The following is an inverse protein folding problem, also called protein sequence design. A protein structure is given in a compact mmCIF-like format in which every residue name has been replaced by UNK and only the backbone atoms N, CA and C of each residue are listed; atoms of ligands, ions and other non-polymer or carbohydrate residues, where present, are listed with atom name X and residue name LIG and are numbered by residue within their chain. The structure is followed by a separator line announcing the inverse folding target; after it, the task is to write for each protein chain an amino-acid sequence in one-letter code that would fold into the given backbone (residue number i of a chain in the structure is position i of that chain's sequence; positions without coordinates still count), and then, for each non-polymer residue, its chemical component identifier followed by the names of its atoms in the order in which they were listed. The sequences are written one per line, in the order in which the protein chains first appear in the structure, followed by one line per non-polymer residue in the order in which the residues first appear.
data_IF_599052435196
#
_entry.id   IF_599052435196
#
_cell.length_a   1.000
_cell.length_b   1.000
_cell.length_c   1.000
_cell.angle_alpha   90.00
_cell.angle_beta   90.00
_cell.angle_gamma   90.00
#
_symmetry.space_group_name_H-M   'P 1'
#
loop_
_entity.id
_entity.type
_entity.pdbx_description
1 polymer ?
#
# COMPACT_ATOMS: atom_id res chain seq x y z
N UNK A 1 26.60 10.59 10.68
CA UNK A 1 26.72 11.11 11.99
C UNK A 1 25.95 11.67 12.71
N UNK A 2 24.83 12.94 11.62
CA UNK A 2 24.20 13.99 12.41
C UNK A 2 22.90 12.93 12.92
N UNK A 3 22.29 12.18 12.12
CA UNK A 3 21.60 11.04 11.99
C UNK A 3 21.43 10.64 14.01
N UNK A 4 22.53 10.35 14.50
CA UNK A 4 22.82 9.10 15.92
C UNK A 4 22.86 10.35 16.68
N UNK A 5 23.06 11.24 16.20
CA UNK A 5 23.29 12.91 17.43
C UNK A 5 22.24 13.36 17.83
N UNK A 6 21.14 13.49 16.38
CA UNK A 6 19.69 14.14 16.61
C UNK A 6 19.35 12.81 17.48
N UNK A 7 19.21 11.77 16.98
CA UNK A 7 18.48 10.42 17.98
C UNK A 7 18.79 10.46 19.51
N UNK A 8 20.12 10.55 19.65
CA UNK A 8 20.46 11.48 20.77
C UNK A 8 19.51 12.46 21.66
N UNK A 9 19.49 13.09 21.35
CA UNK A 9 19.19 14.64 21.66
C UNK A 9 17.40 14.05 21.54
N UNK A 10 16.77 13.57 20.80
CA UNK A 10 15.39 13.25 20.82
C UNK A 10 14.57 12.33 22.03
N UNK A 11 16.22 11.54 22.19
CA UNK A 11 15.53 10.27 23.02
C UNK A 11 15.75 11.09 24.71
N UNK A 12 16.34 12.39 25.05
CA UNK A 12 17.36 12.79 26.25
C UNK A 12 18.69 12.11 26.83
N UNK A 13 18.89 11.30 25.72
CA UNK A 13 19.98 10.30 26.51
C UNK A 13 21.46 11.08 26.13
N UNK A 14 21.72 12.61 26.45
CA UNK A 14 22.41 13.65 26.28
C UNK A 14 23.88 12.79 26.79
N UNK A 15 23.72 12.41 28.21
CA UNK A 15 24.84 12.29 28.74
C UNK A 15 26.19 11.48 28.71
N UNK A 16 25.08 9.91 27.93
CA UNK A 16 25.74 8.89 27.74
C UNK A 16 25.45 8.70 26.26
N UNK A 17 25.84 9.36 25.17
CA UNK A 17 25.67 9.62 23.61
C UNK A 17 26.98 8.44 23.40
N UNK A 18 28.06 8.50 23.60
CA UNK A 18 29.38 7.59 23.15
C UNK A 18 29.26 6.26 22.54
N UNK A 19 28.19 5.05 23.63
CA UNK A 19 27.88 4.37 23.10
C UNK A 19 26.64 3.96 21.89
N UNK A 20 26.22 5.21 21.34
CA UNK A 20 25.34 5.43 20.39
C UNK A 20 26.18 5.94 19.12
N UNK A 21 26.69 6.91 19.78
CA UNK A 21 28.09 7.01 18.36
C UNK A 21 29.01 6.08 17.94
N UNK A 22 29.49 4.71 18.51
CA UNK A 22 29.55 3.51 18.17
C UNK A 22 29.53 2.99 17.90
N UNK A 23 27.52 2.35 18.03
CA UNK A 23 26.96 1.84 16.91
C UNK A 23 26.53 2.58 15.87
N UNK A 24 26.54 3.92 15.70
CA UNK A 24 26.83 4.86 14.42
C UNK A 24 28.01 4.57 13.56
N UNK A 25 29.33 4.47 14.24
CA UNK A 25 30.57 4.21 13.25
C UNK A 25 30.75 2.76 13.19
N UNK A 26 30.13 1.95 13.78
CA UNK A 26 29.97 0.03 13.36
C UNK A 26 29.13 0.22 12.23
N UNK A 27 28.07 1.14 12.26
CA UNK A 27 27.36 1.18 10.76
C UNK A 27 27.64 1.85 9.85
N UNK A 28 28.26 2.85 9.89
CA UNK A 28 28.85 3.31 9.12
C UNK A 28 30.11 2.51 8.11
N UNK A 29 30.91 1.92 9.17
CA UNK A 29 32.16 1.09 8.87
C UNK A 29 31.30 -0.37 7.65
N UNK A 30 30.49 -0.77 7.66
CA UNK A 30 29.34 -2.21 7.85
C UNK A 30 29.25 -1.29 6.73
N UNK A 31 28.63 0.11 6.22
CA UNK A 31 28.53 0.43 4.62
C UNK A 31 30.00 0.85 3.68
N UNK A 32 30.84 1.15 4.57
CA UNK A 32 32.32 1.21 3.06
C UNK A 32 32.47 -0.17 3.13
N UNK A 33 32.34 -0.91 3.98
CA UNK A 33 32.94 -2.00 3.31
C UNK A 33 32.28 -3.23 2.58
N UNK A 34 30.82 -3.39 2.50
CA UNK A 34 29.81 -3.91 1.92
C UNK A 34 28.85 -3.73 1.43
N UNK A 35 28.44 -1.83 1.43
CA UNK A 35 27.93 -1.25 0.53
C UNK A 35 26.24 -0.76 1.28
N UNK A 36 25.43 -0.32 0.49
CA UNK A 36 24.16 0.34 0.96
C UNK A 36 23.36 -1.46 1.17
N UNK A 37 23.36 -2.15 0.07
CA UNK A 37 22.34 -3.41 -0.25
C UNK A 37 22.55 -4.19 1.03
N UNK A 38 23.63 -4.54 0.83
CA UNK A 38 24.09 -5.26 2.39
C UNK A 38 24.02 -5.19 3.39
N UNK A 39 24.48 -3.61 4.00
CA UNK A 39 23.97 -3.36 4.77
C UNK A 39 22.40 -3.56 5.55
N UNK A 40 21.81 -2.57 4.27
CA UNK A 40 20.30 -2.70 5.01
C UNK A 40 19.68 -3.63 5.17
N UNK A 41 19.84 -5.11 4.55
CA UNK A 41 19.70 -6.25 4.14
C UNK A 41 19.59 -7.26 6.58
N UNK A 42 20.94 -6.77 6.45
CA UNK A 42 22.15 -6.74 8.07
C UNK A 42 21.33 -5.95 8.99
N UNK A 43 21.05 -4.73 9.06
CA UNK A 43 20.11 -3.71 9.97
C UNK A 43 19.10 -4.54 10.03
N UNK A 44 18.19 -4.67 8.92
CA UNK A 44 16.69 -5.45 9.00
C UNK A 44 16.82 -6.98 10.11
N UNK A 45 17.64 -7.06 9.50
CA UNK A 45 17.60 -8.50 10.56
C UNK A 45 18.25 -8.29 11.80
N UNK A 46 19.10 -7.57 12.23
CA UNK A 46 19.31 -6.65 13.77
C UNK A 46 18.44 -6.30 14.43
N UNK A 47 17.53 -5.67 13.81
CA UNK A 47 16.47 -4.61 14.04
C UNK A 47 15.14 -6.33 14.82
N UNK A 48 15.11 -6.71 13.68
CA UNK A 48 14.25 -8.33 13.97
C UNK A 48 14.92 -9.27 14.97
N UNK A 49 16.10 -9.43 15.21
CA UNK A 49 16.82 -10.04 16.32
C UNK A 49 16.25 -9.22 17.59
N UNK A 50 16.46 -7.95 17.79
CA UNK A 50 16.24 -7.40 19.10
C UNK A 50 14.66 -7.42 19.02
N UNK A 51 13.90 -7.09 18.52
CA UNK A 51 12.34 -7.63 19.01
C UNK A 51 12.11 -8.80 19.14
N UNK A 52 12.88 -9.70 18.66
CA UNK A 52 12.70 -11.40 19.35
C UNK A 52 13.25 -11.33 20.38
N UNK A 53 14.34 -10.43 20.88
CA UNK A 53 14.92 -10.93 22.03
C UNK A 53 14.25 -10.10 22.75
N UNK A 54 13.31 -9.06 23.36
CA UNK A 54 12.56 -8.01 23.59
C UNK A 54 11.03 -8.91 23.98
N UNK A 55 10.66 -9.78 23.00
CA UNK A 55 9.28 -11.14 22.99
C UNK A 55 9.87 -12.02 23.75
N UNK A 56 10.85 -12.11 24.52
CA UNK A 56 11.35 -13.59 25.02
C UNK A 56 11.35 -14.70 24.41
N UNK A 57 11.69 -14.70 23.13
CA UNK A 57 12.07 -15.40 22.21
C UNK A 57 13.29 -15.42 20.80
N UNK A 58 14.80 -15.18 22.06
CA UNK A 58 15.80 -14.84 21.03
C UNK A 58 16.29 -16.19 20.38
N UNK A 59 16.91 -15.86 19.05
CA UNK A 59 17.57 -17.29 18.56
C UNK A 59 18.79 -16.86 18.90
N UNK A 60 19.80 -17.90 18.88
CA UNK A 60 20.87 -18.40 18.69
C UNK A 60 22.09 -18.12 16.61
N UNK A 61 20.47 -18.38 16.15
CA UNK A 61 21.76 -18.14 14.91
C UNK A 61 20.59 -17.36 14.24
N UNK A 62 20.92 -16.69 13.30
CA UNK A 62 20.48 -15.41 12.29
C UNK A 62 21.18 -16.03 10.92
N UNK A 63 20.17 -16.39 9.88
CA UNK A 63 20.69 -16.29 8.41
C UNK A 63 19.15 -15.83 7.78
N UNK A 64 18.69 -14.97 6.94
CA UNK A 64 17.68 -14.59 6.56
C UNK A 64 18.34 -13.69 4.87
N UNK A 65 17.47 -14.44 4.25
CA UNK A 65 18.01 -13.50 2.90
C UNK A 65 19.18 -13.45 2.37
N UNK A 66 20.18 -14.27 2.46
CA UNK A 66 21.46 -14.22 2.30
C UNK A 66 22.33 -13.67 2.78
N UNK A 67 22.09 -12.71 4.18
CA UNK A 67 22.92 -12.41 5.38
C UNK A 67 22.77 -12.53 6.33
N UNK A 68 24.07 -13.32 7.05
CA UNK A 68 24.38 -13.66 8.69
C UNK A 68 24.74 -12.79 9.02
N UNK A 69 23.69 -12.54 10.54
CA UNK A 69 24.33 -11.63 11.67
C UNK A 69 24.73 -12.42 12.70
N UNK A 70 25.93 -12.36 12.95
CA UNK A 70 27.11 -12.73 14.23
C UNK A 70 25.97 -11.74 15.75
N UNK A 71 25.16 -12.92 16.40
CA UNK A 71 24.93 -12.82 18.30
C UNK A 71 25.69 -13.55 18.92
N UNK A 72 25.35 -12.70 20.09
CA UNK A 72 26.05 -13.04 21.43
C UNK A 72 25.32 -14.18 21.85
N UNK A 73 25.53 -14.73 22.83
CA UNK A 73 24.95 -16.02 23.57
C UNK A 73 23.11 -15.60 24.34
N UNK A 74 23.20 -14.53 24.27
CA UNK A 74 21.94 -14.18 24.34
C UNK A 74 20.62 -13.57 22.84
N UNK A 75 21.34 -14.15 21.97
CA UNK A 75 20.02 -13.31 20.57
C UNK A 75 20.80 -12.25 20.36
N UNK A 76 21.54 -11.71 20.61
CA UNK A 76 21.46 -9.75 20.29
C UNK A 76 22.47 -10.11 19.49
N UNK A 77 22.58 -9.10 18.00
CA UNK A 77 23.65 -8.58 16.99
C UNK A 77 24.86 -8.42 17.62
N UNK A 78 25.85 -8.60 17.57
CA UNK A 78 27.01 -7.82 17.79
C UNK A 78 27.32 -6.69 17.76
N UNK A 79 27.00 -6.16 16.56
CA UNK A 79 27.34 -4.50 15.74
C UNK A 79 26.69 -3.60 16.81
N UNK A 80 25.67 -3.89 17.98
CA UNK A 80 25.14 -3.19 18.59
C UNK A 80 26.67 -3.21 20.13
N UNK A 81 27.17 -1.83 20.75
CA UNK A 81 28.01 -2.02 21.47
C UNK A 81 27.39 -3.07 22.55
N UNK A 82 28.26 -3.24 23.56
CA UNK A 82 27.93 -4.54 24.63
C UNK A 82 27.49 -3.70 25.64
N UNK A 83 27.64 -2.61 26.22
CA UNK A 83 26.81 -1.53 27.09
C UNK A 83 25.45 -1.07 26.56
N UNK A 84 24.95 -1.58 25.18
CA UNK A 84 23.41 -0.62 24.94
C UNK A 84 22.80 -2.35 25.04
N UNK A 85 23.81 -3.16 24.78
CA UNK A 85 23.00 -4.54 24.72
C UNK A 85 22.63 -5.12 26.44
N UNK A 86 23.42 -4.44 27.10
CA UNK A 86 22.79 -5.02 28.83
C UNK A 86 21.51 -4.12 29.08
N UNK A 87 21.50 -2.39 28.50
CA UNK A 87 20.48 -1.98 28.94
C UNK A 87 19.03 -2.45 28.09
N UNK A 88 18.87 -3.29 27.23
CA UNK A 88 17.63 -3.92 26.63
C UNK A 88 17.36 -4.93 27.53
N UNK A 89 18.12 -5.24 28.55
CA UNK A 89 18.17 -6.38 28.83
C UNK A 89 17.41 -5.68 30.74
N UNK A 90 17.30 -4.76 30.97
CA UNK A 90 17.59 -4.33 32.39
C UNK A 90 15.91 -3.59 32.71
N UNK A 91 15.39 -3.88 34.00
CA UNK A 91 14.15 -3.22 34.34
C UNK A 91 14.52 -1.85 34.38
N UNK A 92 13.45 -0.88 33.81
CA UNK A 92 13.48 0.56 34.23
C UNK A 92 13.69 1.43 33.23
N UNK A 93 14.76 1.99 32.14
CA UNK A 93 14.83 2.81 31.63
C UNK A 93 15.26 2.31 29.91
N UNK A 94 14.60 0.66 30.45
CA UNK A 94 14.76 -0.39 29.10
C UNK A 94 13.98 0.29 27.73
N UNK A 95 13.12 1.12 27.76
CA UNK A 95 11.74 1.71 26.83
C UNK A 95 12.84 2.89 25.92
N UNK A 96 13.15 3.41 26.80
CA UNK A 96 14.01 4.72 26.04
C UNK A 96 14.91 4.19 25.07
N UNK A 97 15.89 3.12 25.51
CA UNK A 97 17.10 2.66 25.18
C UNK A 97 16.97 1.85 23.95
N UNK A 98 15.55 1.30 24.59
CA UNK A 98 15.06 0.07 23.24
C UNK A 98 14.61 1.15 21.95
N UNK A 99 13.56 2.51 22.03
CA UNK A 99 13.44 3.28 21.32
C UNK A 99 14.61 3.72 20.81
N UNK A 100 15.98 4.50 21.05
CA UNK A 100 16.80 4.74 20.71
C UNK A 100 17.77 3.96 19.73
N UNK A 101 17.90 2.66 20.46
CA UNK A 101 18.58 1.43 19.22
C UNK A 101 17.89 1.08 18.44
N UNK A 102 16.44 0.97 18.36
CA UNK A 102 15.77 0.77 17.37
C UNK A 102 15.75 1.64 15.86
N UNK A 103 15.74 2.97 16.50
CA UNK A 103 15.98 3.83 15.78
C UNK A 103 17.32 4.14 15.04
N UNK A 104 18.31 3.60 15.65
CA UNK A 104 19.95 3.94 15.05
C UNK A 104 19.69 2.37 14.06
N UNK A 105 18.80 1.29 14.53
CA UNK A 105 19.27 0.22 13.28
C UNK A 105 18.26 0.74 12.07
N UNK A 106 17.17 1.23 12.35
CA UNK A 106 16.16 1.38 11.47
C UNK A 106 16.44 2.64 10.66
N UNK A 107 17.56 3.19 10.52
CA UNK A 107 18.67 4.22 9.64
C UNK A 107 18.65 3.48 8.08
N UNK A 108 18.66 2.18 8.02
CA UNK A 108 18.23 1.49 6.67
C UNK A 108 17.50 1.91 6.08
N UNK A 109 16.60 2.97 6.37
CA UNK A 109 15.06 3.12 5.87
C UNK A 109 15.26 4.04 4.99
N UNK A 110 16.55 5.03 5.09
CA UNK A 110 16.74 5.90 4.52
C UNK A 110 18.07 5.95 3.59
N UNK A 111 18.36 4.82 3.02
CA UNK A 111 19.30 4.22 2.21
C UNK A 111 19.05 4.58 0.81
N UNK A 112 19.42 4.54 0.13
CA UNK A 112 19.10 4.98 -1.37
C UNK A 112 19.44 3.77 -2.42
N UNK A 113 18.50 2.58 -1.61
CA UNK A 113 18.22 1.65 -2.35
C UNK A 113 17.06 1.44 -3.20
N UNK A 114 17.35 1.13 -4.42
CA UNK A 114 16.55 1.25 -5.78
C UNK A 114 15.94 -0.38 -5.82
N UNK A 115 14.97 -0.71 -5.72
CA UNK A 115 15.02 -2.54 -5.86
C UNK A 115 13.87 -2.28 -7.20
N UNK A 116 14.64 -2.81 -8.23
CA UNK A 116 14.06 -3.17 -9.29
C UNK A 116 12.36 -3.69 -9.40
N UNK A 117 10.94 -2.84 -9.71
CA UNK A 117 10.06 -3.28 -9.32
C UNK A 117 9.85 -4.32 -10.57
N UNK A 118 8.80 -5.18 -9.79
CA UNK A 118 8.47 -6.36 -9.95
C UNK A 118 6.81 -6.60 -9.94
N UNK A 119 6.31 -7.04 -11.60
CA UNK A 119 5.18 -6.92 -11.79
C UNK A 119 4.59 -8.30 -11.64
N UNK A 120 5.40 -9.38 -11.09
CA UNK A 120 4.39 -10.67 -10.95
C UNK A 120 3.85 -10.77 -10.40
N UNK A 121 3.39 -9.84 -8.87
CA UNK A 121 2.09 -10.15 -8.47
C UNK A 121 0.73 -9.93 -8.86
N UNK A 122 1.03 -8.82 -10.06
CA UNK A 122 0.09 -8.27 -10.90
C UNK A 122 -0.74 -9.24 -12.44
N UNK A 123 0.83 -9.64 -12.62
CA UNK A 123 0.47 -9.97 -13.92
C UNK A 123 0.29 -12.03 -13.96
N UNK A 124 0.76 -12.48 -12.64
CA UNK A 124 0.46 -13.95 -12.70
C UNK A 124 -0.47 -14.43 -12.19
N UNK A 125 -1.08 -15.41 -12.90
CA UNK A 125 -2.62 -16.16 -12.67
C UNK A 125 -2.45 -16.84 -11.67
N UNK A 126 -3.56 -17.09 -11.00
CA UNK A 126 -3.80 -17.01 -9.75
C UNK A 126 -3.73 -18.47 -9.26
N UNK A 127 -2.81 -18.57 -8.69
CA UNK A 127 -1.78 -20.07 -8.08
C UNK A 127 -2.81 -20.74 -6.69
N UNK A 128 -3.77 -19.98 -5.95
CA UNK A 128 -4.34 -20.59 -5.07
C UNK A 128 -5.31 -21.94 -5.30
N UNK A 129 -5.44 -22.64 -4.09
CA UNK A 129 -6.03 -23.75 -4.48
C UNK A 129 -7.71 -23.77 -4.55
N UNK A 130 -8.29 -22.34 -4.74
CA UNK A 130 -9.94 -22.35 -5.04
C UNK A 130 -9.79 -20.86 -5.00
N UNK A 131 -10.21 -20.47 -6.75
CA UNK A 131 -10.24 -19.13 -6.85
C UNK A 131 -12.00 -18.53 -6.17
N UNK A 132 -12.80 -19.41 -6.47
CA UNK A 132 -14.31 -19.04 -6.21
C UNK A 132 -14.30 -19.46 -4.64
N UNK A 133 -14.17 -18.95 -3.79
CA UNK A 133 -14.32 -18.47 -2.57
C UNK A 133 -15.99 -18.24 -2.00
N UNK A 134 -16.87 -18.74 -2.02
CA UNK A 134 -18.37 -19.02 -1.44
C UNK A 134 -18.20 -18.28 0.04
N UNK A 135 -18.55 -17.04 0.25
CA UNK A 135 -18.63 -16.43 1.41
C UNK A 135 -20.14 -16.90 2.10
N UNK A 136 -20.52 -17.20 3.00
CA UNK A 136 -21.88 -17.64 3.33
C UNK A 136 -22.40 -16.24 3.51
N UNK A 137 -23.52 -16.26 2.53
CA UNK A 137 -24.04 -15.03 2.52
C UNK A 137 -24.59 -14.42 4.41
N UNK A 138 -25.01 -15.38 4.90
CA UNK A 138 -25.29 -15.22 6.30
C UNK A 138 -24.42 -14.67 7.21
N UNK A 139 -23.62 -14.99 7.08
CA UNK A 139 -21.80 -14.22 7.76
C UNK A 139 -21.58 -12.96 6.80
N UNK A 140 -21.79 -12.63 5.75
CA UNK A 140 -22.27 -11.08 5.24
C UNK A 140 -22.92 -10.81 5.85
N UNK A 141 -24.31 -10.74 5.75
CA UNK A 141 -25.30 -10.24 6.09
C UNK A 141 -25.35 -9.87 7.55
N UNK A 142 -25.24 -11.03 8.20
CA UNK A 142 -24.79 -10.63 9.65
C UNK A 142 -23.78 -9.64 9.90
N UNK A 143 -22.89 -9.56 9.14
CA UNK A 143 -21.67 -8.32 9.55
C UNK A 143 -21.99 -7.02 8.99
N UNK A 144 -22.78 -7.04 7.81
CA UNK A 144 -23.36 -5.77 7.05
C UNK A 144 -24.52 -5.11 8.14
N UNK A 145 -25.34 -5.96 8.92
CA UNK A 145 -26.54 -5.69 9.18
C UNK A 145 -26.32 -4.03 9.98
N UNK A 146 -27.58 -3.24 8.86
CA UNK A 146 -27.92 -1.92 9.28
C UNK A 146 -27.07 -0.88 8.25
N UNK A 147 -25.98 -1.34 7.80
CA UNK A 147 -25.35 -0.78 6.73
C UNK A 147 -25.84 -0.82 5.11
N UNK A 148 -26.09 0.53 4.94
CA UNK A 148 -26.14 0.08 2.95
C UNK A 148 -24.92 0.50 2.60
N UNK A 149 -24.08 0.06 1.46
CA UNK A 149 -23.27 0.87 0.59
C UNK A 149 -23.57 1.14 -0.62
N UNK A 150 -23.39 2.51 -1.00
CA UNK A 150 -23.76 2.66 -2.72
C UNK A 150 -23.37 3.37 -3.33
N UNK A 151 -22.84 3.40 -4.34
CA UNK A 151 -22.21 4.45 -5.41
C UNK A 151 -22.30 5.83 -4.62
N UNK A 152 -23.43 6.22 -3.86
CA UNK A 152 -23.65 7.99 -3.58
C UNK A 152 -23.69 8.78 -4.43
N UNK A 153 -24.29 10.32 -3.97
CA UNK A 153 -23.77 11.16 -5.09
C UNK A 153 -22.78 11.77 -5.69
N UNK A 154 -22.36 11.79 -6.76
CA UNK A 154 -21.19 12.48 -7.31
C UNK A 154 -21.38 13.93 -7.03
N UNK A 155 -20.38 14.38 -6.15
CA UNK A 155 -20.62 15.88 -6.26
C UNK A 155 -19.55 16.51 -6.83
N UNK A 156 -19.01 17.94 -7.33
CA UNK A 156 -18.27 17.94 -7.82
C UNK A 156 -16.48 17.97 -7.17
N UNK A 157 -16.14 17.59 -7.59
CA UNK A 157 -14.86 17.33 -7.24
C UNK A 157 -13.42 17.60 -8.18
N UNK A 158 -12.39 18.24 -7.32
CA UNK A 158 -11.06 19.09 -7.83
C UNK A 158 -10.13 17.51 -7.05
N UNK A 159 -9.99 16.29 -8.30
CA UNK A 159 -8.76 15.91 -7.71
C UNK A 159 -7.53 15.84 -7.72
N UNK A 160 -6.53 16.29 -7.01
CA UNK A 160 -5.08 16.39 -6.55
C UNK A 160 -4.01 15.12 -6.73
N UNK A 161 -4.91 14.12 -6.80
CA UNK A 161 -4.03 12.88 -7.22
C UNK A 161 -3.83 12.83 -8.77
N UNK A 162 -2.75 11.95 -8.97
CA UNK A 162 -2.37 12.02 -10.49
C UNK A 162 -3.23 11.02 -11.36
N UNK A 163 -3.28 11.73 -12.65
CA UNK A 163 -4.13 10.84 -13.44
C UNK A 163 -2.99 9.97 -14.52
N UNK A 164 -3.36 9.20 -15.41
CA UNK A 164 -2.36 8.86 -16.43
C UNK A 164 -1.82 9.84 -17.55
N UNK A 165 -1.92 10.87 -17.72
CA UNK A 165 -1.15 11.90 -18.36
C UNK A 165 -1.06 13.02 -17.70
N UNK A 166 -1.57 13.81 -16.94
CA UNK A 166 -1.77 14.69 -16.38
C UNK A 166 -0.76 14.12 -14.53
N UNK A 167 0.12 15.26 -14.12
CA UNK A 167 0.15 15.82 -12.60
C UNK A 167 -0.84 15.50 -11.62
N UNK A 168 -2.02 16.23 -11.84
CA UNK A 168 -3.35 15.93 -11.45
C UNK A 168 -4.34 15.80 -12.27
N UNK A 169 -4.96 14.76 -11.54
CA UNK A 169 -6.20 14.03 -12.59
C UNK A 169 -6.74 14.73 -13.32
N UNK A 170 -7.38 16.19 -12.36
CA UNK A 170 -8.27 17.14 -13.02
C UNK A 170 -7.68 18.07 -14.58
N UNK A 171 -6.77 18.25 -14.55
CA UNK A 171 -6.08 19.01 -15.18
C UNK A 171 -6.23 17.36 -16.66
N UNK A 172 -5.80 16.93 -16.32
CA UNK A 172 -6.02 15.84 -17.68
C UNK A 172 -7.53 15.75 -18.29
N UNK A 173 -8.44 15.90 -17.61
CA UNK A 173 -9.83 15.56 -17.33
C UNK A 173 -10.35 15.09 -19.24
N UNK A 174 -9.80 16.50 -19.92
CA UNK A 174 -10.44 16.42 -21.09
C UNK A 174 -10.00 15.67 -22.21
N UNK A 175 -8.52 15.13 -21.74
CA UNK A 175 -8.07 14.38 -22.64
C UNK A 175 -8.19 13.11 -22.11
N UNK A 176 -8.13 12.61 -20.50
CA UNK A 176 -9.16 11.42 -19.96
C UNK A 176 -10.64 11.13 -20.89
N UNK A 177 -11.19 12.12 -21.44
CA UNK A 177 -12.44 11.80 -22.12
C UNK A 177 -12.03 11.64 -22.92
N UNK A 178 -10.89 12.19 -23.91
CA UNK A 178 -10.60 11.39 -25.65
C UNK A 178 -10.25 10.04 -25.46
N UNK A 179 -9.79 9.51 -24.22
CA UNK A 179 -9.08 7.92 -24.28
C UNK A 179 -10.03 7.63 -24.01
N UNK A 180 -11.60 7.32 -23.23
CA UNK A 180 -12.56 6.66 -22.69
C UNK A 180 -13.29 6.46 -24.60
N UNK A 181 -13.05 7.05 -25.74
CA UNK A 181 -13.51 6.66 -26.55
C UNK A 181 -13.28 5.23 -27.58
N UNK A 182 -12.09 4.88 -27.61
CA UNK A 182 -11.11 3.87 -27.67
C UNK A 182 -11.54 2.62 -26.52
N UNK A 183 -12.50 2.71 -25.42
CA UNK A 183 -13.05 1.90 -24.18
C UNK A 183 -14.40 1.99 -24.21
N UNK A 184 -15.30 1.35 -25.29
CA UNK A 184 -16.98 1.61 -25.43
C UNK A 184 -17.52 0.81 -24.10
N UNK A 185 -16.95 -0.16 -23.62
CA UNK A 185 -17.68 -0.84 -22.32
C UNK A 185 -16.86 -0.41 -20.82
N UNK A 186 -16.12 0.23 -20.88
CA UNK A 186 -15.86 1.36 -19.66
C UNK A 186 -16.08 3.26 -19.98
N UNK A 187 -15.89 3.15 -20.60
CA UNK A 187 -16.80 4.66 -21.13
C UNK A 187 -18.32 4.73 -20.93
N UNK A 188 -19.48 3.29 -21.52
CA UNK A 188 -20.26 2.96 -20.69
C UNK A 188 -20.58 2.69 -19.14
N UNK A 189 -19.58 2.10 -18.94
CA UNK A 189 -19.48 2.14 -17.34
C UNK A 189 -19.44 3.40 -16.45
N UNK A 190 -18.59 4.54 -16.95
CA UNK A 190 -18.42 5.63 -16.69
C UNK A 190 -20.07 6.56 -16.51
N UNK A 191 -20.76 6.41 -17.81
CA UNK A 191 -22.06 7.07 -18.13
C UNK A 191 -22.68 6.45 -17.07
N UNK A 192 -23.14 5.72 -17.00
CA UNK A 192 -23.81 4.43 -15.83
C UNK A 192 -23.51 5.03 -14.56
N UNK A 193 -22.03 5.23 -13.90
CA UNK A 193 -21.89 5.21 -12.77
C UNK A 193 -22.25 6.87 -12.68
N UNK A 194 -21.73 7.99 -13.40
CA UNK A 194 -22.39 9.12 -13.01
C UNK A 194 -23.96 9.55 -13.50
N UNK A 195 -24.54 8.67 -14.10
CA UNK A 195 -25.91 9.08 -14.49
C UNK A 195 -26.70 8.21 -12.57
N UNK A 196 -26.19 6.65 -12.29
CA UNK A 196 -26.41 6.77 -10.67
C UNK A 196 -26.17 7.68 -9.91
N UNK A 197 -25.02 8.38 -9.93
CA UNK A 197 -24.72 9.20 -8.67
C UNK A 197 -25.53 10.48 -9.14
N UNK A 198 -26.33 10.83 -10.05
CA UNK A 198 -27.04 11.66 -10.32
C UNK A 198 -26.00 13.36 -10.90
N UNK A 199 -24.78 12.91 -11.57
CA UNK A 199 -24.10 14.04 -11.87
C UNK A 199 -24.24 13.94 -13.55
N UNK A 200 -25.25 14.43 -14.17
CA UNK A 200 -26.14 14.90 -15.32
C UNK A 200 -24.78 15.95 -15.77
N UNK A 201 -24.35 16.87 -15.27
CA UNK A 201 -23.81 18.23 -16.05
C UNK A 201 -22.70 17.35 -16.46
N UNK A 202 -21.97 16.16 -15.83
CA UNK A 202 -20.38 15.57 -16.04
C UNK A 202 -20.73 14.48 -17.44
N UNK A 203 -22.15 14.08 -17.61
CA UNK A 203 -22.53 13.58 -18.89
C UNK A 203 -22.29 14.14 -20.03
N UNK A 204 -22.93 15.46 -19.81
CA UNK A 204 -22.73 16.55 -20.70
C UNK A 204 -21.69 16.88 -21.20
N UNK A 205 -20.93 16.89 -20.42
CA UNK A 205 -19.30 17.45 -20.11
C UNK A 205 -18.41 16.77 -21.05
N UNK A 206 -18.64 15.69 -20.54
CA UNK A 206 -17.88 14.32 -21.37
C UNK A 206 -18.54 14.07 -22.84
N UNK A 207 -19.68 13.91 -22.86
CA UNK A 207 -20.42 14.51 -24.49
C UNK A 207 -19.90 15.20 -25.22
N UNK A 208 -20.35 16.62 -25.17
CA UNK A 208 -19.57 17.83 -25.87
C UNK A 208 -18.83 17.48 -25.78
N UNK A 209 -17.34 17.17 -24.85
CA UNK A 209 -15.83 16.87 -25.12
C UNK A 209 -15.58 15.55 -26.64
N UNK A 210 -16.70 14.62 -26.39
CA UNK A 210 -16.73 13.83 -27.44
C UNK A 210 -17.05 14.04 -28.84
N UNK A 211 -18.20 15.28 -28.86
CA UNK A 211 -18.80 15.74 -30.05
C UNK A 211 -17.62 16.60 -30.67
N UNK A 212 -16.95 17.93 -30.00
CA UNK A 212 -16.13 18.24 -30.46
C UNK A 212 -14.63 18.17 -30.98
N UNK A 213 -14.30 16.93 -29.75
CA UNK A 213 -13.00 17.01 -30.04
C UNK A 213 -12.20 14.73 -30.44
N UNK A 214 -13.45 14.74 -30.53
CA UNK A 214 -13.23 13.03 -30.55
C UNK A 214 -13.18 13.08 -32.13
N UNK A 215 -13.80 13.04 -33.37
CA UNK A 215 -13.59 12.97 -34.51
C UNK A 215 -12.08 13.77 -34.66
N UNK A 216 -11.37 14.94 -34.36
CA UNK A 216 -9.89 14.90 -34.28
C UNK A 216 -9.17 13.98 -34.23
N UNK A 217 -9.56 13.24 -32.85
CA UNK A 217 -8.21 12.46 -32.00
C UNK A 217 -8.60 10.53 -32.72
N UNK A 218 -9.84 10.58 -33.18
CA UNK A 218 -10.05 9.64 -33.81
C UNK A 218 -9.17 9.02 -35.03
N UNK A 219 -9.07 10.53 -36.04
CA UNK A 219 -8.81 10.46 -36.89
C UNK A 219 -7.34 10.74 -37.09
N UNK A 220 -6.60 11.83 -35.93
CA UNK A 220 -5.10 11.37 -35.70
C UNK A 220 -5.01 10.16 -35.02
N UNK A 221 -5.39 8.94 -34.68
CA UNK A 221 -5.06 7.89 -34.42
C UNK A 221 -4.91 7.08 -35.37
N UNK A 222 -6.66 7.18 -36.69
CA UNK A 222 -6.42 6.06 -37.73
C UNK A 222 -5.51 6.71 -38.78
N UNK A 223 -5.12 7.78 -38.76
CA UNK A 223 -4.08 8.25 -40.17
C UNK A 223 -2.92 7.66 -38.98
N UNK A 224 -2.31 7.48 -38.00
CA UNK A 224 -0.99 7.09 -37.68
C UNK A 224 -0.55 8.13 -37.01
N UNK A 225 -1.20 9.29 -36.54
CA UNK A 225 -0.37 11.01 -36.32
C UNK A 225 -0.57 11.21 -34.87
N UNK A 226 -1.15 10.36 -34.48
CA UNK A 226 -1.90 10.48 -32.98
C UNK A 226 -1.65 8.77 -32.22
N UNK A 227 -1.16 9.21 -31.16
CA UNK A 227 -0.94 7.51 -30.33
C UNK A 227 -2.35 7.16 -29.17
N UNK A 228 -2.49 6.14 -29.37
CA UNK A 228 -3.26 5.94 -28.00
C UNK A 228 -3.41 6.25 -26.83
N UNK A 229 -4.60 7.14 -26.32
CA UNK A 229 -4.17 7.94 -25.03
C UNK A 229 -4.64 7.15 -23.78
N UNK A 230 -3.70 6.32 -22.52
CA UNK A 230 -3.84 5.72 -22.01
C UNK A 230 -4.89 6.27 -20.72
N UNK A 231 -6.03 5.41 -20.38
CA UNK A 231 -7.07 5.30 -19.45
C UNK A 231 -6.65 4.91 -18.42
N UNK A 232 -5.32 4.23 -17.73
CA UNK A 232 -4.69 4.10 -16.83
C UNK A 232 -3.69 4.34 -16.62
N UNK A 233 -2.92 4.72 -15.75
CA UNK A 233 -1.18 4.17 -15.95
C UNK A 233 -0.59 3.49 -14.12
N UNK A 234 0.33 2.49 -14.55
CA UNK A 234 1.03 2.23 -13.62
C UNK A 234 2.11 3.06 -13.71
N UNK A 235 2.50 3.14 -12.03
CA UNK A 235 3.89 3.99 -11.70
C UNK A 235 4.54 3.94 -10.75
N UNK A 236 5.82 3.86 -11.01
CA UNK A 236 6.55 3.18 -9.49
C UNK A 236 6.85 4.24 -8.21
N UNK A 237 6.11 3.91 -7.46
CA UNK A 237 6.66 5.11 -6.22
C UNK A 237 7.96 4.11 -5.23
N UNK A 238 8.93 4.53 -4.99
CA UNK A 238 10.07 4.30 -4.12
C UNK A 238 9.69 4.63 -2.90
N UNK A 239 9.10 3.52 -2.22
CA UNK A 239 9.37 3.63 -0.95
C UNK A 239 10.36 3.55 0.28
N UNK A 240 10.24 3.81 1.15
CA UNK A 240 11.61 3.87 2.35
C UNK A 240 11.67 2.13 2.61
N UNK A 241 12.60 1.86 3.30
CA UNK A 241 13.75 0.20 2.82
C UNK A 241 13.46 -0.30 1.47
N UNK A 242 14.25 0.48 0.36
CA UNK A 242 14.05 0.16 -0.69
C UNK A 242 13.01 -0.54 -1.55
N UNK A 243 11.45 -0.56 -0.87
CA UNK A 243 10.48 -0.86 -1.50
C UNK A 243 10.12 -0.29 -2.56
N UNK A 244 9.52 -0.90 -3.96
CA UNK A 244 9.02 -0.34 -5.41
C UNK A 244 7.81 -0.65 -5.10
N UNK A 245 6.75 0.09 -4.83
CA UNK A 245 5.45 -0.25 -5.34
C UNK A 245 4.99 0.36 -6.73
N UNK A 246 3.84 -0.31 -6.77
CA UNK A 246 3.32 -0.54 -8.19
C UNK A 246 1.97 -0.06 -8.24
N UNK A 247 1.74 1.91 -8.32
CA UNK A 247 0.59 2.50 -7.78
C UNK A 247 0.11 2.57 -9.46
N UNK A 248 -1.33 2.56 -9.14
CA UNK A 248 -2.11 2.44 -10.68
C UNK A 248 -3.01 4.06 -10.86
N UNK A 249 -3.17 4.68 -11.41
CA UNK A 249 -3.48 6.35 -11.39
C UNK A 249 -4.17 5.84 -12.38
N UNK A 250 -5.83 5.83 -12.14
CA UNK A 250 -6.72 5.78 -13.74
C UNK A 250 -7.04 7.14 -13.64
N UNK A 251 -7.84 7.57 -14.95
CA UNK A 251 -8.36 8.86 -15.48
C UNK A 251 -9.34 9.74 -14.55
N UNK A 252 -9.06 10.74 -14.57
CA UNK A 252 -10.01 11.47 -13.94
C UNK A 252 -11.57 10.96 -13.59
N UNK A 253 -11.79 10.63 -15.03
CA UNK A 253 -13.54 10.38 -15.00
C UNK A 253 -13.88 8.58 -14.10
N UNK A 254 -12.86 8.03 -14.15
CA UNK A 254 -13.04 6.84 -13.01
C UNK A 254 -12.99 7.03 -11.95
N UNK A 255 -11.90 8.25 -11.23
CA UNK A 255 -11.67 8.78 -9.88
C UNK A 255 -13.05 9.27 -9.46
N UNK A 256 -13.16 10.24 -10.28
CA UNK A 256 -14.80 10.49 -9.78
C UNK A 256 -15.78 9.70 -9.85
N UNK A 257 -15.88 8.55 -10.45
CA UNK A 257 -17.46 7.25 -10.25
C UNK A 257 -17.08 6.72 -9.30
N UNK A 258 -15.56 6.43 -8.91
CA UNK A 258 -15.11 5.67 -7.77
C UNK A 258 -15.23 6.59 -6.61
N UNK A 259 -15.58 7.48 -5.90
CA UNK A 259 -15.15 8.51 -5.06
C UNK A 259 -15.90 8.55 -3.84
N UNK A 260 -17.50 8.67 -4.38
CA UNK A 260 -19.02 7.82 -3.04
C UNK A 260 -18.48 6.50 -2.98
N UNK A 261 -18.16 5.91 -3.79
CA UNK A 261 -18.28 4.25 -3.26
C UNK A 261 -16.97 4.23 -1.61
N UNK A 262 -15.96 4.84 -2.69
CA UNK A 262 -15.06 4.74 -1.72
C UNK A 262 -14.99 5.77 -0.03
N UNK A 263 -15.44 6.93 -0.71
CA UNK A 263 -16.29 7.74 0.94
C UNK A 263 -17.00 6.58 2.19
N UNK A 264 -18.03 6.28 1.26
CA UNK A 264 -19.36 5.08 1.84
C UNK A 264 -18.85 3.76 2.43
N UNK A 265 -17.95 3.32 1.91
CA UNK A 265 -16.81 2.01 2.31
C UNK A 265 -16.20 2.60 3.51
N UNK A 266 -15.56 3.80 3.19
CA UNK A 266 -14.18 4.22 4.50
C UNK A 266 -15.25 4.47 5.68
N UNK A 267 -16.51 5.29 5.59
CA UNK A 267 -17.42 5.53 6.30
C UNK A 267 -18.14 4.38 7.09
N UNK A 268 -17.99 3.10 6.90
CA UNK A 268 -18.62 1.39 7.08
C UNK A 268 -17.74 1.49 7.70
N UNK A 269 -16.03 1.24 7.71
CA UNK A 269 -15.25 0.72 8.36
C UNK A 269 -14.93 1.41 9.32
N UNK A 270 -15.44 2.27 9.79
CA UNK A 270 -15.29 3.47 10.72
C UNK A 270 -16.18 2.55 12.31
N UNK A 271 -16.68 1.68 11.74
CA UNK A 271 -17.92 1.43 12.58
C UNK A 271 -17.49 -0.39 13.02
N UNK A 272 -16.25 -0.48 12.23
CA UNK A 272 -16.14 -2.05 12.81
C UNK A 272 -14.90 -1.91 13.44
N UNK A 273 -14.96 -2.44 14.64
CA UNK A 273 -14.30 -2.25 15.41
C UNK A 273 -12.55 -2.98 15.47
N UNK A 274 -13.08 -4.11 14.58
CA UNK A 274 -11.13 -4.96 13.91
C UNK A 274 -10.45 -3.83 12.87
N UNK A 275 -11.21 -2.76 12.39
CA UNK A 275 -10.75 -2.25 11.38
C UNK A 275 -9.58 -1.05 11.99
N UNK A 276 -8.36 -1.34 11.63
CA UNK A 276 -7.07 -0.42 11.91
C UNK A 276 -6.92 0.39 10.83
N UNK A 277 -7.90 0.88 10.04
CA UNK A 277 -7.76 1.58 8.58
C UNK A 277 -7.69 3.16 9.26
N UNK A 278 -8.21 3.81 10.29
CA UNK A 278 -8.29 5.03 11.03
C UNK A 278 -7.22 4.95 12.25
N UNK A 279 -7.79 4.14 12.58
CA UNK A 279 -7.18 4.14 13.92
C UNK A 279 -6.38 2.33 14.67
N UNK A 280 -4.70 2.64 14.01
CA UNK A 280 -4.34 1.18 14.44
C UNK A 280 -3.87 0.68 15.73
N UNK A 281 -4.30 1.36 16.74
CA UNK A 281 -4.32 1.19 17.90
C UNK A 281 -5.53 0.30 18.77
N UNK A 282 -6.92 1.05 18.11
CA UNK A 282 -8.06 0.78 18.72
C UNK A 282 -8.36 -1.12 18.48
N UNK A 283 -8.06 -1.95 17.62
CA UNK A 283 -8.20 -3.01 17.53
C UNK A 283 -7.18 -4.10 18.73
N UNK A 284 -5.94 -3.16 18.80
CA UNK A 284 -5.55 -3.58 19.36
C UNK A 284 -6.00 -3.25 21.23
N UNK A 285 -6.37 -2.13 20.87
CA UNK A 285 -6.66 -2.23 22.82
C UNK A 285 -7.80 -3.13 23.00
N UNK A 286 -8.68 -3.53 21.77
CA UNK A 286 -9.72 -4.59 22.16
C UNK A 286 -9.52 -6.12 22.54
N UNK A 287 -7.78 -6.16 22.10
CA UNK A 287 -7.24 -7.47 22.20
C UNK A 287 -6.44 -7.99 23.65
N UNK A 288 -6.49 -5.98 24.26
CA UNK A 288 -5.54 -5.93 25.53
C UNK A 288 -6.51 -6.19 26.64
N UNK A 289 -7.99 -5.53 26.39
CA UNK A 289 -9.13 -5.55 27.43
C UNK A 289 -9.72 -6.74 27.47
N UNK A 290 -9.39 -7.82 26.34
CA UNK A 290 -10.21 -9.48 26.09
C UNK A 290 -9.80 -9.78 27.67
N UNK A 291 -10.56 -10.21 28.44
CA UNK A 291 -10.67 -11.39 29.56
C UNK A 291 -9.57 -13.10 29.23
N UNK A 292 -9.77 -13.16 28.28
CA UNK A 292 -9.38 -14.32 28.19
C UNK A 292 -7.57 -14.34 28.36
N UNK A 293 -6.93 -14.31 29.19
CA UNK A 293 -5.68 -14.94 29.18
C UNK A 293 -5.62 -16.31 28.73
N UNK A 294 -4.61 -16.47 28.29
CA UNK A 294 -3.87 -18.30 27.75
C UNK A 294 -4.29 -18.37 26.19
N UNK A 295 -4.65 -17.26 25.30
CA UNK A 295 -4.75 -18.00 23.73
C UNK A 295 -3.84 -17.24 23.49
N UNK A 296 -3.26 -18.14 22.52
CA UNK A 296 -2.68 -17.95 21.40
C UNK A 296 -2.96 -16.84 20.18
N UNK A 297 -1.93 -16.20 20.11
CA UNK A 297 -2.23 -14.90 19.00
C UNK A 297 -1.12 -15.28 17.78
N UNK A 298 -2.06 -15.92 16.51
CA UNK A 298 -1.95 -15.86 15.09
C UNK A 298 -1.67 -14.58 14.51
N UNK A 299 -0.31 -14.24 13.94
CA UNK A 299 -0.35 -13.04 13.06
C UNK A 299 0.16 -13.31 11.73
N UNK A 300 -1.09 -12.43 11.12
CA UNK A 300 -0.29 -13.05 9.31
C UNK A 300 -0.27 -11.89 8.28
N UNK A 301 0.68 -12.10 7.28
CA UNK A 301 0.74 -10.55 6.62
C UNK A 301 0.27 -11.29 5.35
N UNK A 302 -0.21 -10.65 4.43
CA UNK A 302 -0.59 -10.91 3.42
C UNK A 302 0.25 -10.28 2.22
N UNK A 303 1.00 -11.04 1.49
CA UNK A 303 1.70 -10.40 0.49
C UNK A 303 1.17 -10.40 -0.73
N UNK A 304 1.10 -8.92 -1.16
CA UNK A 304 0.67 -8.29 -2.31
C UNK A 304 -0.94 -8.59 -2.28
N UNK A 305 -1.11 -8.35 -1.11
CA UNK A 305 -2.81 -8.59 -0.69
C UNK A 305 -3.64 -7.83 -1.80
N UNK A 306 -3.32 -6.87 -2.08
CA UNK A 306 -4.49 -5.91 -3.58
C UNK A 306 -4.62 -6.45 -4.35
N UNK A 307 -2.89 -7.16 -4.86
CA UNK A 307 -2.92 -7.65 -6.32
C UNK A 307 -3.57 -9.26 -6.13
N UNK A 308 -3.58 -10.13 -5.41
CA UNK A 308 -3.67 -11.40 -5.42
C UNK A 308 -5.23 -11.96 -4.59
N UNK A 309 -6.07 -11.13 -3.87
CA UNK A 309 -7.21 -11.12 -3.51
C UNK A 309 -8.08 -11.75 -4.72
N UNK A 310 -8.94 -12.57 -4.74
CA UNK A 310 -9.14 -12.76 -6.09
C UNK A 310 -10.52 -11.38 -6.40
N UNK A 311 -10.43 -10.84 -7.26
CA UNK A 311 -11.91 -9.84 -7.68
C UNK A 311 -13.06 -9.92 -7.62
N UNK A 312 -13.38 -11.84 -8.01
CA UNK A 312 -14.49 -11.92 -7.75
C UNK A 312 -15.08 -12.24 -6.58
N UNK A 313 -14.51 -12.42 -5.80
CA UNK A 313 -15.02 -12.53 -4.28
C UNK A 313 -15.08 -11.03 -3.78
N UNK A 314 -14.34 -9.95 -4.47
CA UNK A 314 -14.95 -8.21 -4.37
C UNK A 314 -15.94 -8.10 -4.81
N UNK A 315 -16.36 -8.19 -5.93
CA UNK A 315 -17.41 -8.49 -6.66
C UNK A 315 -19.10 -9.00 -5.81
N UNK A 316 -18.77 -10.15 -5.30
CA UNK A 316 -19.30 -10.77 -4.44
C UNK A 316 -19.71 -10.28 -3.32
N UNK A 317 -18.83 -9.62 -2.78
CA UNK A 317 -19.07 -8.86 -0.99
C UNK A 317 -19.22 -7.91 -1.50
N UNK A 318 -19.37 -6.93 -2.91
CA UNK A 318 -19.81 -5.55 -2.89
C UNK A 318 -21.88 -5.65 -3.37
N UNK A 319 -21.71 -6.73 -4.01
CA UNK A 319 -23.44 -7.67 -4.72
C UNK A 319 -24.08 -7.60 -3.18
N UNK A 320 -23.32 -7.98 -1.84
CA UNK A 320 -24.32 -8.31 -0.72
C UNK A 320 -24.45 -7.54 0.51
N UNK A 321 -23.16 -5.91 -0.05
CA UNK A 321 -23.84 -4.49 0.42
C UNK A 321 -24.88 -3.95 -0.29
N UNK A 322 -25.08 -4.31 -1.26
CA UNK A 322 -26.00 -3.78 -1.94
C UNK A 322 -25.86 -2.74 -3.66
N UNK A 323 -23.85 -2.98 -3.68
CA UNK A 323 -23.45 -2.06 -4.85
C UNK A 323 -23.27 -3.16 -6.31
N UNK A 324 -23.56 -2.58 -6.77
CA UNK A 324 -23.18 -3.05 -8.36
C UNK A 324 -21.63 -3.28 -8.97
N UNK A 325 -21.78 -4.41 -8.16
CA UNK A 325 -20.14 -5.07 -8.32
C UNK A 325 -19.51 -5.37 -9.69
N UNK A 326 -20.82 -5.56 -10.63
CA UNK A 326 -20.08 -5.70 -12.21
C UNK A 326 -19.96 -3.92 -12.94
N UNK A 327 -20.47 -3.36 -12.60
CA UNK A 327 -20.08 -1.46 -12.95
C UNK A 327 -18.66 -1.35 -12.60
N UNK A 328 -18.71 -1.96 -10.69
CA UNK A 328 -17.66 -1.72 -10.29
C UNK A 328 -16.37 -2.16 -10.83
N UNK A 329 -16.10 -3.69 -11.20
CA UNK A 329 -15.34 -4.32 -11.93
C UNK A 329 -15.12 -3.93 -13.19
N UNK A 330 -15.66 -2.97 -14.10
CA UNK A 330 -15.98 -2.81 -15.46
C UNK A 330 -14.62 -0.90 -14.83
N UNK A 331 -15.16 -0.56 -14.16
CA UNK A 331 -14.13 0.90 -13.43
C UNK A 331 -12.38 0.41 -12.87
N UNK A 332 -12.64 -0.87 -12.52
CA UNK A 332 -11.36 -1.20 -11.96
C UNK A 332 -10.33 -2.19 -12.53
N UNK A 333 -10.76 -2.72 -13.27
CA UNK A 333 -10.53 -3.70 -14.25
C UNK A 333 -9.96 -2.48 -15.69
N UNK A 334 -9.14 -1.83 -16.03
CA UNK A 334 -8.27 -1.25 -16.98
C UNK A 334 -7.71 -2.23 -17.37
N UNK A 335 -7.29 -1.48 -19.00
CA UNK A 335 -5.56 -1.95 -19.22
C UNK A 335 -4.55 -0.72 -18.96
N UNK A 336 -4.44 -0.87 -18.36
CA UNK A 336 -2.90 0.02 -17.58
C UNK A 336 -1.96 0.39 -18.48
N UNK A 337 -1.45 1.35 -18.72
CA UNK A 337 -0.50 1.73 -19.35
C UNK A 337 0.94 1.76 -18.60
N UNK A 338 2.12 0.74 -18.76
CA UNK A 338 3.39 0.49 -18.17
C UNK A 338 4.50 0.85 -19.02
N UNK A 339 5.13 1.65 -18.86
CA UNK A 339 6.19 2.09 -20.24
C UNK A 339 5.40 1.65 -21.52
N UNK A 340 6.21 0.96 -22.16
CA UNK A 340 5.49 0.77 -23.48
C UNK A 340 4.27 -0.52 -23.72
N UNK A 341 4.12 -0.77 -22.58
CA UNK A 341 2.80 -2.14 -22.44
C UNK A 341 1.59 -1.88 -21.83
N UNK A 342 0.87 -2.98 -22.30
CA UNK A 342 -0.47 -2.87 -21.70
C UNK A 342 -0.49 -3.94 -20.93
N UNK A 343 -0.74 -3.86 -19.71
CA UNK A 343 -0.70 -4.84 -18.19
C UNK A 343 -2.68 -5.12 -17.97
N UNK A 344 -2.93 -5.94 -17.77
CA UNK A 344 -3.78 -6.02 -17.06
C UNK A 344 -3.95 -6.86 -15.54
N UNK A 345 -4.50 -6.69 -14.12
CA UNK A 345 -4.60 -7.21 -13.57
C UNK A 345 -5.00 -8.98 -13.30
N UNK A 346 -4.46 -9.82 -13.48
CA UNK A 346 -5.10 -11.25 -13.40
C UNK A 346 -5.17 -11.97 -12.41
N UNK A 347 -5.59 -11.31 -11.53
CA UNK A 347 -6.64 -11.60 -9.58
C UNK A 347 -6.59 -10.53 -9.27
N UNK A 348 -6.28 -10.01 -8.81
CA UNK A 348 -6.65 -8.71 -7.63
C UNK A 348 -7.13 -7.62 -8.09
N UNK A 349 -7.05 -6.27 -8.01
CA UNK A 349 -7.68 -4.98 -7.81
C UNK A 349 -6.31 -4.29 -7.84
N UNK A 350 -6.01 -2.93 -8.47
CA UNK A 350 -5.05 -2.18 -8.28
C UNK A 350 -4.97 -1.56 -7.46
N UNK A 351 -4.09 -1.09 -6.91
CA UNK A 351 -3.82 -0.47 -5.59
C UNK A 351 -3.15 1.05 -6.15
N UNK A 352 -4.27 1.83 -5.93
CA UNK A 352 -4.18 3.48 -6.29
C UNK A 352 -5.13 3.88 -5.51
#
# INVERSE_FOLDING_TARGET
MKFFKYTIWLTGLSDQNQDILKLGHNIKSLIKTNGFNFTFLYLKECSRLVVMFLAGTPTKSSYNKGVRVRVNRYGLPVIIPSPLRVRLGLQGDSVLWTKAILTCLNIYRQFPTRVKPDLSSIIEPFSGLNRSLVLPRSLVRNFVRGHRIDFGVIRGFISESAGPIAKRATWGSGVDALALILHPVIAISVIRALWAGKAHLYIVSLVTIWILLGPIYVTLYLIGAGSKLPIGRLSVVYDQAGKARIVAMPSFWIQLCLRPLHDSIYRFLKDVPQDGTKDQLGPLNLLRESPNTGHYFSCFDLSAATDRLPIDLQIDILKLLGVDGQLWYNLVNLPWSYRNETIRYAVGQPMG
#
